data_IF_297616144656
#
_entry.id   IF_297616144656
#
_cell.length_a   1.000
_cell.length_b   1.000
_cell.length_c   1.000
_cell.angle_alpha   90.00
_cell.angle_beta   90.00
_cell.angle_gamma   90.00
#
_symmetry.space_group_name_H-M   'P 1'
#
loop_
_entity.id
_entity.type
_entity.pdbx_description
1 polymer ?
#
# COMPACT_ATOMS: atom_id res chain seq x y z
N UNK A 1 22.66 35.98 24.82
CA UNK A 1 23.89 36.21 23.94
C UNK A 1 23.58 37.21 23.53
N UNK A 2 24.69 38.61 23.35
CA UNK A 2 25.16 39.92 23.29
C UNK A 2 24.05 39.83 21.32
N UNK A 3 24.16 41.02 21.27
CA UNK A 3 23.19 41.68 20.03
C UNK A 3 24.26 40.88 18.43
N UNK A 4 25.60 41.03 18.92
CA UNK A 4 26.65 40.74 17.83
C UNK A 4 26.76 39.28 17.48
N UNK A 5 26.08 38.60 18.79
CA UNK A 5 26.38 36.92 19.05
C UNK A 5 25.01 36.57 18.06
N UNK A 6 24.36 37.13 18.50
CA UNK A 6 22.79 36.68 17.33
C UNK A 6 23.23 37.02 15.88
N UNK A 7 23.53 38.41 15.53
CA UNK A 7 24.26 38.74 13.92
C UNK A 7 24.91 37.46 13.39
N UNK A 8 26.09 37.67 13.84
CA UNK A 8 27.09 35.99 13.74
C UNK A 8 26.17 35.10 13.61
N UNK A 9 25.14 34.30 14.49
CA UNK A 9 24.73 33.26 14.26
C UNK A 9 23.74 33.32 13.42
N UNK A 10 22.87 34.01 12.84
CA UNK A 10 21.85 34.71 12.13
C UNK A 10 22.58 34.61 10.42
N UNK A 11 23.90 35.35 10.26
CA UNK A 11 24.85 35.25 8.95
C UNK A 11 24.83 33.63 8.93
N UNK A 12 25.56 33.11 10.13
CA UNK A 12 26.06 31.26 9.78
C UNK A 12 24.62 30.93 9.02
N UNK A 13 23.96 30.63 9.87
CA UNK A 13 22.39 30.20 9.83
C UNK A 13 22.04 30.69 8.14
N UNK A 14 21.93 31.74 7.80
CA UNK A 14 21.78 32.38 6.39
C UNK A 14 22.99 32.09 5.26
N UNK A 15 24.01 31.31 5.51
CA UNK A 15 25.11 30.87 4.35
C UNK A 15 25.45 29.78 3.91
N UNK A 16 25.52 29.18 5.23
CA UNK A 16 26.82 27.73 5.69
C UNK A 16 25.50 26.59 4.92
N UNK A 17 25.90 26.08 3.94
CA UNK A 17 23.95 25.18 3.75
C UNK A 17 24.65 23.83 4.22
N UNK A 18 25.53 23.40 4.96
CA UNK A 18 25.92 22.61 5.42
C UNK A 18 25.37 22.17 6.88
N UNK A 19 25.27 23.37 7.19
CA UNK A 19 25.13 23.55 8.88
C UNK A 19 23.29 23.71 9.00
N UNK A 20 22.95 24.26 8.11
CA UNK A 20 21.04 24.21 7.73
C UNK A 20 20.79 22.85 7.51
N UNK A 21 21.37 22.01 6.65
CA UNK A 21 21.02 21.05 6.38
C UNK A 21 20.93 19.23 7.59
N UNK A 22 22.25 19.47 8.31
CA UNK A 22 22.14 19.03 9.47
C UNK A 22 21.26 19.44 10.01
N UNK A 23 20.63 20.99 10.53
CA UNK A 23 19.79 21.13 11.41
C UNK A 23 18.86 20.57 11.08
N UNK A 24 18.62 20.71 9.60
CA UNK A 24 17.09 20.68 8.99
C UNK A 24 16.89 18.97 8.97
N UNK A 25 17.57 18.28 8.92
CA UNK A 25 17.07 16.42 7.94
C UNK A 25 16.80 15.67 9.35
N UNK A 26 16.30 16.23 10.13
CA UNK A 26 15.51 16.07 11.61
C UNK A 26 13.80 16.10 11.70
N UNK A 27 13.98 17.33 10.23
CA UNK A 27 12.94 17.97 10.39
C UNK A 27 11.76 16.88 9.56
N UNK A 28 10.48 17.25 9.75
CA UNK A 28 9.07 16.43 8.66
C UNK A 28 9.00 17.61 7.77
N UNK A 29 7.94 16.87 6.55
CA UNK A 29 8.29 17.94 5.42
C UNK A 29 7.08 19.21 5.52
N UNK A 30 6.05 18.80 6.82
CA UNK A 30 5.77 20.11 6.90
C UNK A 30 6.06 21.12 7.35
N UNK A 31 6.68 20.54 8.30
CA UNK A 31 8.23 21.48 9.27
C UNK A 31 9.23 22.18 8.06
N UNK A 32 9.80 21.48 7.33
CA UNK A 32 10.63 21.79 6.30
C UNK A 32 10.25 22.90 5.76
N UNK A 33 8.50 22.62 5.04
CA UNK A 33 7.86 23.57 4.27
C UNK A 33 7.64 25.01 5.27
N UNK A 34 7.48 25.05 6.05
CA UNK A 34 7.24 25.88 7.01
C UNK A 34 8.52 27.20 7.11
N UNK A 35 9.60 26.04 7.73
CA UNK A 35 11.04 26.71 7.84
C UNK A 35 11.72 27.35 6.06
N UNK A 36 11.26 26.78 5.44
CA UNK A 36 11.94 27.01 4.38
C UNK A 36 10.99 28.53 3.70
N UNK A 37 10.61 29.08 4.80
CA UNK A 37 10.07 30.70 4.45
C UNK A 37 10.85 31.48 4.92
N UNK A 38 12.15 31.00 6.16
CA UNK A 38 13.00 31.79 6.57
C UNK A 38 13.60 32.70 5.41
N UNK A 39 14.42 32.12 5.03
CA UNK A 39 15.24 32.71 4.15
C UNK A 39 15.74 31.61 3.11
N UNK A 40 16.19 32.84 1.56
CA UNK A 40 16.64 31.88 0.45
C UNK A 40 17.53 30.40 0.80
N UNK A 41 18.51 30.36 1.90
CA UNK A 41 18.83 29.61 1.78
C UNK A 41 18.67 28.36 2.58
N UNK A 42 17.66 28.89 3.70
CA UNK A 42 16.46 27.54 4.25
C UNK A 42 15.66 27.11 3.34
N UNK A 43 15.23 27.81 2.24
CA UNK A 43 14.25 27.36 0.94
C UNK A 43 14.83 26.31 0.45
N UNK A 44 16.10 26.64 0.04
CA UNK A 44 16.84 25.33 -0.91
C UNK A 44 17.03 24.05 -0.10
N UNK A 45 17.66 24.62 0.74
CA UNK A 45 18.28 23.32 1.81
C UNK A 45 17.02 22.47 2.05
N UNK A 46 15.63 23.29 2.94
CA UNK A 46 14.45 22.49 2.73
C UNK A 46 14.09 21.68 1.68
N UNK A 47 13.80 22.15 0.58
CA UNK A 47 13.60 21.67 -0.85
C UNK A 47 14.14 20.49 -1.48
N UNK A 48 15.55 20.77 -0.82
CA UNK A 48 16.50 19.34 -1.15
C UNK A 48 15.89 18.49 -0.14
N UNK A 49 16.07 18.23 1.04
CA UNK A 49 15.95 17.52 2.14
C UNK A 49 14.06 17.25 1.80
N UNK A 50 13.34 17.77 1.48
CA UNK A 50 12.05 16.96 0.74
C UNK A 50 11.89 16.41 -0.50
N UNK A 51 12.55 16.39 -1.11
CA UNK A 51 13.08 15.93 -2.51
C UNK A 51 13.44 14.65 -2.35
N UNK A 52 14.50 14.78 -1.29
CA UNK A 52 15.69 13.78 -1.02
C UNK A 52 14.54 12.53 -0.45
N UNK A 53 13.95 12.84 1.09
CA UNK A 53 12.78 12.05 1.92
C UNK A 53 12.04 11.48 0.81
N UNK A 54 11.34 12.33 -0.32
CA UNK A 54 9.79 11.95 -1.08
C UNK A 54 10.46 10.89 -1.82
N UNK A 55 11.56 10.12 -1.89
CA UNK A 55 11.96 9.45 -2.75
C UNK A 55 11.75 7.92 -2.35
N UNK A 56 11.54 8.04 -1.02
CA UNK A 56 11.67 6.99 -1.06
C UNK A 56 9.91 6.28 0.02
N UNK A 57 9.54 5.07 -0.19
CA UNK A 57 8.47 4.90 0.05
C UNK A 57 8.08 4.61 1.43
N UNK A 58 7.10 5.07 1.89
CA UNK A 58 6.64 4.85 3.35
C UNK A 58 5.45 4.15 3.61
N UNK A 59 5.67 3.34 4.72
CA UNK A 59 4.69 2.56 5.05
C UNK A 59 4.09 3.58 7.07
N UNK A 60 3.09 3.07 6.92
CA UNK A 60 2.54 3.85 8.19
C UNK A 60 1.87 2.45 9.14
N UNK A 61 1.95 2.22 10.22
CA UNK A 61 0.98 1.16 11.38
C UNK A 61 0.87 2.22 12.10
N UNK A 62 -0.38 2.44 12.55
CA UNK A 62 -1.02 2.71 13.93
C UNK A 62 -2.42 1.94 14.11
N UNK A 63 -1.92 1.93 15.71
CA UNK A 63 -3.08 1.32 16.54
C UNK A 63 -3.95 2.47 17.38
N UNK A 64 -5.15 2.76 16.26
CA UNK A 64 -5.98 3.93 17.14
C UNK A 64 -6.57 3.30 18.13
N UNK A 65 -5.81 3.92 19.11
CA UNK A 65 -7.05 3.06 20.31
C UNK A 65 -8.28 4.39 20.29
N UNK A 66 -9.27 3.56 20.20
CA UNK A 66 -10.80 4.21 20.15
C UNK A 66 -11.74 3.77 20.94
N UNK A 67 -12.35 5.22 22.02
CA UNK A 67 -13.60 4.92 22.63
C UNK A 67 -14.40 5.14 21.56
N UNK A 68 -15.49 4.04 21.73
CA UNK A 68 -16.41 4.52 20.61
C UNK A 68 -17.67 5.71 21.27
N UNK A 69 -17.20 6.78 20.40
CA UNK A 69 -17.94 7.83 20.63
C UNK A 69 -19.15 7.62 19.47
N UNK A 70 -20.71 8.46 19.62
CA UNK A 70 -21.60 7.98 18.35
C UNK A 70 -21.03 8.76 16.98
N UNK A 71 -19.94 9.62 16.94
CA UNK A 71 -19.77 9.95 16.11
C UNK A 71 -18.46 10.02 14.85
N UNK A 72 -17.86 8.53 15.24
CA UNK A 72 -16.57 7.60 14.35
C UNK A 72 -15.15 8.62 14.65
N UNK A 73 -14.31 8.39 13.88
CA UNK A 73 -13.25 8.62 13.70
C UNK A 73 -12.49 9.88 14.16
N UNK A 74 -12.33 10.52 15.09
CA UNK A 74 -11.80 12.28 14.96
C UNK A 74 -10.62 12.27 13.96
N UNK A 75 -10.76 13.18 12.88
CA UNK A 75 -9.94 13.68 11.94
C UNK A 75 -8.51 14.09 12.33
N UNK A 76 -8.26 14.10 13.67
CA UNK A 76 -7.35 14.46 13.98
C UNK A 76 -6.19 13.14 14.34
N UNK A 77 -7.11 12.43 15.46
CA UNK A 77 -6.13 10.92 15.47
C UNK A 77 -5.79 10.75 13.96
N UNK A 78 -6.49 10.52 13.42
CA UNK A 78 -6.02 9.92 11.57
C UNK A 78 -4.64 10.94 11.08
N UNK A 79 -4.98 12.81 11.88
CA UNK A 79 -3.81 13.37 11.30
C UNK A 79 -2.71 13.20 11.69
N UNK A 80 -2.70 12.66 13.07
CA UNK A 80 -1.74 12.81 13.84
C UNK A 80 -0.94 11.63 13.09
N UNK A 81 -1.75 10.29 13.00
CA UNK A 81 -1.31 8.76 12.41
C UNK A 81 0.04 9.38 11.09
N UNK A 82 -0.83 10.27 10.37
CA UNK A 82 -0.43 10.89 9.11
C UNK A 82 0.86 11.88 8.73
N UNK A 83 0.51 12.61 9.95
CA UNK A 83 1.19 13.93 10.47
C UNK A 83 3.01 13.90 9.72
N UNK A 84 3.69 12.85 9.30
CA UNK A 84 5.04 12.95 9.25
C UNK A 84 5.02 12.38 7.39
N UNK A 85 4.02 11.90 7.20
CA UNK A 85 3.89 11.89 5.57
C UNK A 85 3.47 12.83 5.13
N UNK A 86 3.20 13.98 5.71
CA UNK A 86 2.11 15.46 5.06
C UNK A 86 2.85 15.85 4.10
N UNK A 87 2.89 16.57 3.04
CA UNK A 87 3.64 17.30 2.40
C UNK A 87 4.60 15.90 1.21
N UNK A 88 4.25 14.87 1.37
CA UNK A 88 5.24 14.01 0.11
C UNK A 88 4.43 13.90 -0.87
N UNK A 89 4.86 13.74 -2.15
CA UNK A 89 4.25 13.60 -3.44
C UNK A 89 3.92 12.32 -3.25
N UNK A 90 2.96 11.71 -3.51
CA UNK A 90 2.93 10.37 -3.63
C UNK A 90 1.68 10.05 -4.90
N UNK A 91 1.93 8.87 -5.06
CA UNK A 91 0.91 8.87 -6.65
C UNK A 91 -0.22 7.38 -5.91
N UNK A 92 0.45 6.95 -5.17
CA UNK A 92 -0.77 5.94 -4.65
C UNK A 92 -0.85 5.66 -2.61
N UNK A 93 -1.70 5.93 -2.13
CA UNK A 93 -1.69 5.86 -0.87
C UNK A 93 -3.12 4.36 -1.26
N UNK A 94 -2.56 3.31 0.10
CA UNK A 94 -3.15 1.98 0.02
C UNK A 94 -3.14 1.75 1.77
N UNK A 95 -4.34 1.81 2.61
CA UNK A 95 -4.40 1.39 3.72
C UNK A 95 -5.49 0.10 4.13
N UNK A 96 -5.06 -0.44 4.81
CA UNK A 96 -5.87 -1.42 5.11
C UNK A 96 -5.98 -1.11 6.89
N UNK A 97 -7.68 -1.55 7.09
CA UNK A 97 -8.37 -1.23 8.08
C UNK A 97 -9.13 -1.92 8.86
N UNK A 98 -8.80 -1.97 10.13
CA UNK A 98 -9.75 -3.46 10.80
C UNK A 98 -11.37 -3.67 10.78
N UNK A 99 -11.99 -4.25 10.46
CA UNK A 99 -13.91 -3.87 9.89
C UNK A 99 -14.38 -3.52 10.66
N UNK A 100 -13.93 -2.92 11.66
CA UNK A 100 -15.48 -2.34 12.69
C UNK A 100 -15.56 -0.69 12.60
N UNK A 101 -14.45 -0.19 11.73
CA UNK A 101 -14.71 1.61 11.66
C UNK A 101 -14.83 2.17 10.10
N UNK A 102 -15.28 1.66 9.11
CA UNK A 102 -14.52 1.85 7.69
C UNK A 102 -15.98 3.08 7.61
N UNK A 103 -16.88 2.83 8.19
CA UNK A 103 -17.89 3.71 7.98
C UNK A 103 -17.83 5.04 8.66
N UNK A 104 -16.73 4.91 9.48
CA UNK A 104 -16.93 6.17 10.46
C UNK A 104 -15.51 6.76 10.07
N UNK A 105 -14.72 6.58 9.29
CA UNK A 105 -13.34 6.87 8.51
C UNK A 105 -13.74 8.34 8.15
N UNK A 106 -13.26 9.37 8.86
CA UNK A 106 -13.30 10.77 7.77
C UNK A 106 -12.43 10.63 6.77
N UNK A 107 -12.93 9.99 5.61
CA UNK A 107 -11.94 9.84 4.69
C UNK A 107 -11.50 10.94 3.77
N UNK A 108 -12.58 12.01 3.46
CA UNK A 108 -12.56 13.29 3.18
C UNK A 108 -11.72 13.95 4.13
N UNK A 109 -11.37 13.94 5.50
CA UNK A 109 -10.41 14.52 6.15
C UNK A 109 -9.21 14.01 6.01
N UNK A 110 -8.85 12.70 5.07
CA UNK A 110 -7.35 12.45 4.85
C UNK A 110 -6.88 12.80 3.48
N UNK A 111 -8.20 13.14 2.93
CA UNK A 111 -8.09 13.61 1.25
C UNK A 111 -7.27 14.51 1.27
N UNK A 112 -7.71 15.58 2.03
CA UNK A 112 -6.77 17.25 2.08
C UNK A 112 -5.45 16.70 2.07
N UNK A 113 -4.67 15.93 2.60
CA UNK A 113 -3.38 15.87 3.01
C UNK A 113 -2.58 15.11 2.11
N UNK A 114 -3.27 14.65 1.18
CA UNK A 114 -3.04 13.83 0.13
C UNK A 114 -2.25 14.72 -0.99
N UNK A 115 -1.43 14.40 -2.25
CA UNK A 115 -1.72 15.40 -3.56
C UNK A 115 -2.80 14.90 -4.00
N UNK A 116 -3.05 15.77 -4.66
CA UNK A 116 -4.52 16.21 -5.47
C UNK A 116 -4.39 14.88 -6.45
N UNK A 117 -3.10 14.58 -6.84
CA UNK A 117 -3.03 13.24 -7.87
C UNK A 117 -2.76 11.93 -7.30
N UNK A 118 -2.95 12.02 -5.91
CA UNK A 118 -2.88 10.82 -5.25
C UNK A 118 -4.60 10.07 -5.37
N UNK A 119 -3.91 8.67 -5.68
CA UNK A 119 -4.82 7.67 -5.56
C UNK A 119 -4.98 7.41 -3.99
N UNK A 120 -6.29 7.14 -3.65
CA UNK A 120 -6.89 6.75 -2.13
C UNK A 120 -7.54 5.49 -2.24
N UNK A 121 -6.99 4.31 -1.48
CA UNK A 121 -7.69 3.35 -1.53
C UNK A 121 -7.69 2.49 0.00
N UNK A 122 -8.56 2.23 0.70
CA UNK A 122 -9.33 2.43 2.09
C UNK A 122 -9.70 0.69 1.84
N UNK A 123 -8.82 -0.50 2.48
CA UNK A 123 -9.46 -2.17 2.08
C UNK A 123 -9.73 -2.39 3.81
N UNK A 124 -11.10 -3.19 3.88
CA UNK A 124 -11.33 -3.77 5.43
C UNK A 124 -10.21 -5.19 5.27
N UNK A 125 -10.26 -4.98 6.66
CA UNK A 125 -8.56 -6.28 6.87
C UNK A 125 -9.23 -6.78 7.99
N UNK A 126 -8.79 -7.96 8.51
CA UNK A 126 -9.30 -9.16 9.49
C UNK A 126 -8.56 -8.81 10.61
N UNK A 127 -6.94 -8.54 9.99
CA UNK A 127 -5.79 -8.09 10.77
C UNK A 127 -4.56 -7.66 10.13
N UNK A 128 -4.00 -6.55 10.82
CA UNK A 128 -2.78 -5.66 9.81
C UNK A 128 -1.70 -6.40 9.77
N UNK A 129 -0.89 -6.44 8.85
CA UNK A 129 0.43 -6.41 8.86
C UNK A 129 1.30 -5.39 8.24
N UNK A 130 2.41 -5.23 9.18
CA UNK A 130 3.68 -4.24 8.35
C UNK A 130 5.30 -4.26 9.43
N UNK A 131 6.04 -3.64 9.18
CA UNK A 131 7.40 -4.01 9.61
C UNK A 131 7.97 -2.06 9.57
N UNK A 132 8.92 -2.18 10.29
CA UNK A 132 10.01 -0.96 10.49
C UNK A 132 10.65 -1.26 9.13
N UNK A 133 10.82 -0.24 8.32
CA UNK A 133 12.22 0.08 7.58
C UNK A 133 12.60 1.40 7.39
N UNK A 134 13.32 1.68 6.75
CA UNK A 134 13.86 3.37 6.47
C UNK A 134 13.02 3.70 5.79
N UNK A 135 12.36 5.09 6.14
CA UNK A 135 11.63 5.51 5.38
C UNK A 135 9.87 5.48 5.91
N UNK A 136 9.83 4.53 7.12
CA UNK A 136 8.51 4.28 8.16
C UNK A 136 8.54 5.14 8.70
N UNK A 137 7.42 6.12 8.90
CA UNK A 137 6.85 7.16 9.64
C UNK A 137 5.75 7.27 10.95
N UNK A 138 5.70 7.00 12.23
CA UNK A 138 4.78 6.62 12.65
C UNK A 138 4.80 5.20 13.05
N UNK A 139 5.43 4.75 14.24
CA UNK A 139 4.65 3.35 14.38
C UNK A 139 4.76 3.63 16.11
N UNK A 140 3.20 3.38 16.46
CA UNK A 140 3.15 3.47 18.11
C UNK A 140 3.44 2.55 19.08
N UNK A 141 4.15 1.56 18.41
CA UNK A 141 4.26 0.11 18.61
C UNK A 141 5.39 -0.42 18.28
N UNK A 142 6.48 -1.28 18.48
CA UNK A 142 7.22 -1.88 18.04
C UNK A 142 7.18 -3.58 18.06
N UNK A 143 6.64 -3.57 16.55
CA UNK A 143 6.11 -4.95 15.87
C UNK A 143 4.40 -5.00 16.30
N UNK A 144 3.37 -4.56 15.55
CA UNK A 144 2.13 -5.64 15.77
C UNK A 144 1.71 -5.95 14.50
N UNK A 145 1.40 -7.56 14.58
CA UNK A 145 0.15 -8.42 14.04
C UNK A 145 -0.69 -7.72 15.17
N UNK A 146 -1.50 -6.93 14.72
CA UNK A 146 -2.97 -6.60 15.33
C UNK A 146 -3.92 -7.34 15.37
N UNK A 147 -4.16 -8.88 16.10
CA UNK A 147 -5.52 -9.86 15.46
C UNK A 147 -6.86 -8.76 16.10
N UNK A 148 -7.93 -8.86 15.40
CA UNK A 148 -9.02 -9.12 15.68
C UNK A 148 -9.76 -9.11 17.43
N UNK A 149 -8.86 -10.29 17.65
CA UNK A 149 -9.23 -10.40 19.18
C UNK A 149 -9.00 -9.77 20.47
N UNK A 150 -7.59 -8.29 19.69
CA UNK A 150 -8.20 -7.81 21.15
C UNK A 150 -9.24 -6.39 21.30
N UNK A 151 -9.73 -7.21 20.69
CA UNK A 151 -11.23 -6.85 20.74
C UNK A 151 -12.35 -7.12 21.92
N UNK A 152 -12.03 -7.26 22.62
CA UNK A 152 -12.70 -7.87 24.15
C UNK A 152 -13.01 -6.57 24.99
N UNK A 153 -12.00 -5.61 24.59
CA UNK A 153 -12.53 -4.36 25.52
C UNK A 153 -13.58 -3.36 25.22
N UNK A 154 -14.12 -2.63 25.99
CA UNK A 154 -15.24 -2.09 25.49
C UNK A 154 -14.84 -0.96 24.22
N UNK A 155 -13.04 -0.78 24.22
CA UNK A 155 -12.86 0.01 23.37
C UNK A 155 -12.43 -0.89 21.84
N UNK A 156 -13.10 -0.30 21.08
CA UNK A 156 -12.86 -1.00 19.54
C UNK A 156 -11.39 -0.24 19.46
N UNK A 157 -10.20 -1.10 19.49
CA UNK A 157 -8.97 -0.27 18.72
C UNK A 157 -8.94 -1.20 17.53
N UNK A 158 -8.76 0.17 16.59
CA UNK A 158 -8.55 0.40 15.17
C UNK A 158 -7.09 0.40 14.61
N UNK A 159 -6.83 -0.92 14.10
CA UNK A 159 -5.57 -0.95 13.47
C UNK A 159 -5.67 -0.01 12.11
N UNK A 160 -4.73 0.08 11.71
CA UNK A 160 -4.56 0.60 10.23
C UNK A 160 -2.96 0.02 10.36
N UNK A 161 -2.99 -0.34 9.04
CA UNK A 161 -1.68 -0.70 7.98
C UNK A 161 -1.85 0.48 6.67
N UNK A 162 -0.73 1.66 6.51
CA UNK A 162 -1.04 2.25 5.46
C UNK A 162 0.48 2.23 4.73
N UNK A 163 0.63 2.10 3.30
CA UNK A 163 1.53 2.47 2.12
C UNK A 163 1.28 3.45 1.30
N UNK A 164 2.82 4.30 1.43
CA UNK A 164 2.65 5.70 0.58
C UNK A 164 3.57 4.93 -1.04
N UNK A 165 3.05 5.06 -2.10
CA UNK A 165 4.17 5.07 -3.30
C UNK A 165 3.68 6.45 -3.65
N UNK A 166 5.67 6.97 -3.30
CA UNK A 166 6.06 7.88 -4.09
C UNK A 166 5.55 7.92 -5.66
N UNK A 167 5.62 9.44 -5.96
CA UNK A 167 5.56 9.98 -7.44
C UNK A 167 6.89 9.64 -7.80
N UNK A 168 6.93 8.38 -8.50
CA UNK A 168 8.46 7.92 -9.08
C UNK A 168 7.89 8.56 -10.79
N UNK A 169 9.13 8.82 -11.19
CA UNK A 169 9.29 9.14 -12.61
C UNK A 169 8.96 7.70 -13.34
N UNK A 170 7.97 7.68 -14.29
CA UNK A 170 7.20 6.74 -14.86
C UNK A 170 6.96 5.75 -14.86
N UNK A 171 6.16 5.75 -13.25
CA UNK A 171 5.49 4.95 -12.34
C UNK A 171 4.28 5.38 -12.73
N UNK A 172 3.28 4.73 -13.07
CA UNK A 172 1.56 5.31 -13.19
C UNK A 172 0.53 4.27 -12.47
N UNK A 173 -0.57 4.98 -11.83
CA UNK A 173 -1.09 3.87 -10.98
C UNK A 173 -2.58 4.23 -11.24
N UNK A 174 -3.19 3.40 -11.83
CA UNK A 174 -4.27 2.67 -11.74
C UNK A 174 -5.71 2.31 -11.02
N UNK A 175 -6.73 2.56 -10.83
CA UNK A 175 -7.26 2.02 -9.60
C UNK A 175 -8.49 1.56 -10.60
N UNK A 176 -9.56 0.58 -9.86
CA UNK A 176 -10.61 -0.09 -10.52
C UNK A 176 -11.54 -0.55 -9.37
N UNK A 177 -12.68 -0.57 -9.83
CA UNK A 177 -13.77 -1.50 -8.79
C UNK A 177 -14.66 -1.79 -9.65
N UNK A 178 -15.36 -3.10 -9.41
CA UNK A 178 -16.56 -3.76 -10.60
C UNK A 178 -17.51 -3.88 -9.16
N UNK A 179 -18.88 -3.21 -10.19
CA UNK A 179 -20.24 -3.49 -9.25
C UNK A 179 -20.76 -4.81 -9.07
N UNK A 180 -21.67 -4.96 -7.62
CA UNK A 180 -22.59 -6.19 -7.43
C UNK A 180 -23.60 -5.33 -8.19
N UNK A 181 -24.48 -6.72 -9.24
CA UNK A 181 -25.63 -6.54 -9.48
C UNK A 181 -27.05 -6.48 -8.83
N UNK A 182 -26.86 -6.26 -7.53
CA UNK A 182 -27.97 -6.28 -6.71
C UNK A 182 -28.45 -4.94 -5.53
N UNK A 183 -28.56 -4.21 -6.11
CA UNK A 183 -29.43 -2.96 -5.67
C UNK A 183 -29.95 -2.42 -6.69
N UNK A 184 -31.58 -2.34 -7.26
CA UNK A 184 -32.58 -1.81 -7.63
C UNK A 184 -31.81 -0.44 -8.72
N UNK A 185 -32.02 -0.68 -10.19
CA UNK A 185 -32.72 -0.28 -11.14
C UNK A 185 -32.29 -1.04 -12.06
N UNK A 186 -33.55 -1.65 -13.06
CA UNK A 186 -33.61 -2.17 -13.95
C UNK A 186 -33.45 -1.71 -15.40
N UNK A 187 -32.84 -0.47 -15.38
CA UNK A 187 -32.94 0.22 -16.83
C UNK A 187 -31.14 0.47 -17.21
N UNK A 188 -30.31 0.38 -16.59
CA UNK A 188 -28.76 0.60 -16.86
C UNK A 188 -28.02 -0.42 -17.00
N UNK A 189 -28.55 -1.82 -16.73
CA UNK A 189 -27.05 -2.86 -16.18
C UNK A 189 -27.56 -4.34 -16.97
N UNK A 190 -27.37 -4.04 -18.45
CA UNK A 190 -27.02 -5.49 -18.83
C UNK A 190 -25.24 -5.75 -19.47
N UNK A 191 -24.58 -4.74 -18.27
CA UNK A 191 -22.96 -4.85 -18.33
C UNK A 191 -22.51 -5.69 -16.78
N UNK A 192 -22.83 -6.83 -16.63
CA UNK A 192 -21.70 -7.06 -15.70
C UNK A 192 -20.62 -7.64 -16.41
N UNK A 193 -19.75 -6.86 -16.08
CA UNK A 193 -18.26 -7.31 -15.96
C UNK A 193 -17.84 -7.52 -17.19
N UNK A 194 -18.31 -6.53 -18.23
CA UNK A 194 -17.89 -6.70 -19.96
C UNK A 194 -15.99 -6.72 -19.73
N UNK A 195 -15.64 -7.93 -20.18
CA UNK A 195 -13.85 -8.21 -20.14
C UNK A 195 -13.36 -6.88 -21.06
N UNK A 196 -13.66 -6.14 -21.59
CA UNK A 196 -13.45 -5.29 -21.87
C UNK A 196 -13.18 -3.66 -21.77
N UNK A 197 -14.18 -3.66 -20.54
CA UNK A 197 -14.34 -2.28 -19.21
C UNK A 197 -12.44 -2.41 -18.48
N UNK A 198 -11.92 -3.56 -18.36
CA UNK A 198 -10.82 -3.47 -17.02
C UNK A 198 -9.70 -3.55 -18.30
N UNK A 199 -9.85 -4.13 -20.00
CA UNK A 199 -8.68 -4.20 -20.44
C UNK A 199 -8.55 -2.48 -21.03
N UNK A 200 -9.39 -1.93 -20.93
CA UNK A 200 -9.66 -0.15 -21.40
C UNK A 200 -9.37 0.83 -20.17
N UNK A 201 -9.30 0.18 -18.89
CA UNK A 201 -8.34 1.46 -17.96
C UNK A 201 -7.15 1.20 -17.93
N UNK A 202 -5.98 0.77 -18.76
CA UNK A 202 -4.79 1.01 -19.06
C UNK A 202 -4.30 0.90 -20.88
N UNK A 203 -3.68 2.21 -20.73
CA UNK A 203 -4.09 2.20 -22.43
C UNK A 203 -2.89 0.94 -23.28
N UNK A 204 -3.46 1.04 -24.41
CA UNK A 204 -3.23 -0.51 -24.87
C UNK A 204 -1.67 -0.63 -24.95
N UNK A 205 -1.03 0.98 -25.36
CA UNK A 205 0.94 0.86 -25.26
C UNK A 205 1.15 0.31 -24.11
N UNK A 206 0.62 0.42 -22.99
CA UNK A 206 1.25 0.03 -21.45
C UNK A 206 1.17 -1.31 -21.19
N UNK A 207 2.71 -1.77 -21.04
CA UNK A 207 2.80 -2.98 -19.85
C UNK A 207 2.46 -3.12 -18.34
N UNK A 208 1.52 -4.03 -18.11
CA UNK A 208 1.20 -4.22 -16.92
C UNK A 208 2.37 -4.67 -16.00
N UNK A 209 2.50 -4.19 -15.03
CA UNK A 209 3.81 -5.04 -13.91
C UNK A 209 3.57 -5.16 -12.67
N UNK A 210 2.26 -5.07 -12.28
CA UNK A 210 1.72 -5.48 -11.16
C UNK A 210 0.46 -5.46 -10.57
N UNK A 211 -0.73 -5.82 -10.37
CA UNK A 211 -1.83 -5.84 -10.24
C UNK A 211 -2.46 -6.18 -8.78
N UNK A 212 -3.18 -5.44 -7.63
CA UNK A 212 -3.47 -6.10 -6.35
C UNK A 212 -4.81 -6.19 -6.32
N UNK A 213 -5.55 -6.98 -6.03
CA UNK A 213 -6.54 -7.14 -6.28
C UNK A 213 -7.67 -7.54 -4.86
N UNK A 214 -8.43 -6.82 -4.53
CA UNK A 214 -9.60 -7.31 -3.32
C UNK A 214 -10.82 -7.94 -3.72
N UNK A 215 -11.24 -9.18 -2.94
CA UNK A 215 -12.51 -9.39 -3.45
C UNK A 215 -13.74 -9.61 -2.53
N UNK A 216 -14.72 -9.07 -2.74
CA UNK A 216 -15.63 -9.26 -1.60
C UNK A 216 -16.70 -10.41 -1.84
N UNK A 217 -17.29 -10.45 -2.79
CA UNK A 217 -17.73 -11.51 -3.19
C UNK A 217 -17.81 -12.97 -3.99
N UNK A 218 -16.23 -13.31 -3.24
CA UNK A 218 -15.88 -14.21 -3.52
C UNK A 218 -14.46 -14.33 -4.29
N UNK A 219 -13.60 -15.65 -4.06
CA UNK A 219 -12.18 -16.03 -4.55
C UNK A 219 -12.08 -15.78 -6.11
N UNK A 220 -13.18 -16.49 -6.44
CA UNK A 220 -13.44 -16.70 -7.85
C UNK A 220 -13.39 -15.16 -9.06
N UNK A 221 -14.29 -14.25 -8.50
CA UNK A 221 -13.85 -12.69 -8.85
C UNK A 221 -12.48 -12.22 -9.20
N UNK A 222 -11.32 -12.59 -8.28
CA UNK A 222 -10.34 -12.53 -8.45
C UNK A 222 -9.13 -13.28 -9.35
N UNK A 223 -9.60 -14.29 -10.05
CA UNK A 223 -9.54 -15.16 -10.89
C UNK A 223 -10.02 -14.97 -12.36
N UNK A 224 -11.20 -14.63 -12.29
CA UNK A 224 -12.07 -13.72 -13.22
C UNK A 224 -10.84 -12.44 -13.69
N UNK A 225 -10.88 -11.49 -12.84
CA UNK A 225 -9.99 -9.99 -12.87
C UNK A 225 -8.66 -10.80 -13.49
N UNK A 226 -7.82 -11.73 -12.86
CA UNK A 226 -6.63 -11.72 -13.39
C UNK A 226 -6.46 -12.70 -15.03
N UNK A 227 -7.62 -13.37 -15.69
CA UNK A 227 -7.71 -14.03 -16.78
C UNK A 227 -7.89 -12.37 -17.53
N UNK A 228 -9.20 -12.12 -17.35
CA UNK A 228 -8.91 -10.65 -18.31
C UNK A 228 -7.78 -9.68 -18.28
N UNK A 229 -7.06 -9.48 -17.52
CA UNK A 229 -5.68 -8.77 -17.68
C UNK A 229 -4.17 -9.57 -17.86
N UNK A 230 -4.56 -10.96 -18.22
CA UNK A 230 -3.83 -11.99 -18.71
C UNK A 230 -4.11 -11.85 -20.47
N UNK A 231 -5.69 -11.72 -20.38
CA UNK A 231 -6.44 -11.86 -21.99
C UNK A 231 -5.38 -10.61 -22.65
N UNK A 232 -5.43 -8.97 -21.97
CA UNK A 232 -4.68 -8.19 -22.49
C UNK A 232 -3.51 -8.18 -22.82
N UNK A 233 -2.57 -8.55 -22.02
CA UNK A 233 -1.17 -8.60 -22.40
C UNK A 233 -0.82 -10.00 -22.01
N UNK A 234 -0.38 -10.73 -23.27
CA UNK A 234 0.24 -12.22 -23.08
C UNK A 234 1.59 -11.96 -21.93
N UNK A 235 2.14 -11.12 -21.73
CA UNK A 235 3.40 -11.11 -20.66
C UNK A 235 2.81 -10.84 -19.33
N UNK A 236 2.84 -12.21 -18.59
CA UNK A 236 3.02 -11.83 -17.15
C UNK A 236 2.93 -11.06 -15.99
N UNK A 237 2.15 -10.57 -15.23
CA UNK A 237 2.62 -9.12 -14.06
C UNK A 237 2.37 -10.45 -12.83
N UNK A 238 2.94 -9.28 -11.75
CA UNK A 238 2.99 -9.83 -10.65
C UNK A 238 1.65 -9.85 -9.91
N UNK A 239 1.18 -10.62 -9.34
CA UNK A 239 -0.34 -11.05 -9.13
C UNK A 239 -0.38 -11.34 -7.74
N UNK A 240 -1.31 -10.34 -6.69
CA UNK A 240 -1.70 -10.68 -5.30
C UNK A 240 -2.40 -9.73 -5.21
N UNK A 241 -3.16 -10.56 -3.59
CA UNK A 241 -4.61 -10.23 -2.65
C UNK A 241 -5.24 -11.10 -1.95
N UNK A 242 -6.31 -10.71 -1.90
CA UNK A 242 -7.20 -11.42 -0.66
C UNK A 242 -8.40 -11.68 -0.96
N UNK A 243 -9.28 -12.42 -0.13
CA UNK A 243 -10.63 -12.14 0.15
C UNK A 243 -10.78 -11.47 0.99
N UNK A 244 -11.66 -10.59 1.23
CA UNK A 244 -12.10 -9.54 2.26
C UNK A 244 -13.12 -10.20 3.18
N UNK A 245 -14.76 -10.91 2.45
CA UNK A 245 -15.28 -11.66 3.23
C UNK A 245 -16.66 -11.00 2.52
N UNK A 246 -17.77 -11.19 2.56
CA UNK A 246 -18.82 -10.69 1.93
C UNK A 246 -19.77 -9.28 2.94
N UNK A 247 -19.61 -9.29 4.19
CA UNK A 247 -19.85 -8.29 5.08
C UNK A 247 -19.12 -7.25 4.87
N UNK A 248 -18.13 -7.33 4.19
CA UNK A 248 -17.00 -6.09 4.23
C UNK A 248 -17.13 -5.09 3.41
N UNK A 249 -17.79 -3.83 3.88
CA UNK A 249 -17.87 -2.90 3.30
C UNK A 249 -16.57 -2.17 2.55
N UNK A 250 -16.58 -1.56 1.88
CA UNK A 250 -15.96 -0.33 1.16
C UNK A 250 -15.80 0.83 0.85
N UNK A 251 -15.13 1.75 1.46
CA UNK A 251 -15.16 3.41 1.01
C UNK A 251 -14.20 3.41 -0.33
N UNK A 252 -14.41 3.72 -1.58
CA UNK A 252 -13.65 4.39 -2.41
C UNK A 252 -13.61 5.56 -2.60
N UNK A 253 -12.62 6.45 -2.82
CA UNK A 253 -12.61 7.64 -3.32
C UNK A 253 -13.34 7.83 -5.12
N UNK A 254 -14.62 7.83 -5.09
CA UNK A 254 -15.25 8.35 -5.98
C UNK A 254 -15.60 9.53 -6.63
N UNK A 255 -14.57 10.45 -5.70
CA UNK A 255 -15.15 11.98 -6.33
C UNK A 255 -16.40 12.64 -5.14
N UNK A 256 -16.51 13.37 -5.64
CA UNK A 256 -18.55 14.50 -4.45
C UNK A 256 -19.42 13.65 -4.15
N UNK A 257 -19.59 12.36 -4.51
CA UNK A 257 -20.67 11.46 -4.38
C UNK A 257 -20.12 9.66 -3.43
N UNK A 258 -20.18 10.03 -2.54
CA UNK A 258 -20.02 8.91 -1.17
C UNK A 258 -21.51 8.30 -1.34
N UNK A 259 -21.86 7.77 -2.28
CA UNK A 259 -22.44 6.36 -2.83
C UNK A 259 -22.02 5.24 -2.36
N UNK A 260 -23.02 4.29 -1.33
CA UNK A 260 -22.34 3.46 -0.77
C UNK A 260 -22.94 2.07 -1.50
N UNK A 261 -22.06 2.17 -2.60
CA UNK A 261 -21.93 0.72 -3.67
C UNK A 261 -20.85 0.02 -3.01
N UNK A 262 -21.78 -1.72 -2.66
CA UNK A 262 -20.83 -2.43 -2.39
C UNK A 262 -20.10 -2.74 -3.73
N UNK A 263 -18.66 -2.93 -3.99
CA UNK A 263 -18.46 -3.48 -4.76
C UNK A 263 -17.74 -5.18 -4.78
N UNK A 264 -17.95 -5.97 -6.00
CA UNK A 264 -17.58 -7.17 -6.16
C UNK A 264 -16.42 -7.37 -5.84
N UNK A 265 -15.35 -6.25 -6.59
CA UNK A 265 -13.94 -6.38 -6.16
C UNK A 265 -13.33 -4.67 -6.34
N UNK A 266 -12.04 -4.58 -6.14
CA UNK A 266 -11.46 -3.67 -6.57
C UNK A 266 -9.88 -3.96 -6.51
N UNK A 267 -9.22 -2.48 -6.99
CA UNK A 267 -7.76 -3.39 -7.03
C UNK A 267 -7.45 -1.81 -7.72
N UNK A 268 -5.89 -1.98 -7.41
CA UNK A 268 -4.75 -0.94 -8.21
C UNK A 268 -4.19 -1.80 -8.99
N UNK A 269 -3.48 -0.90 -10.21
CA UNK A 269 -2.79 -1.69 -11.50
C UNK A 269 -1.53 -1.14 -11.48
N UNK A 270 -0.17 -1.54 -11.41
CA UNK A 270 0.31 0.21 -11.76
C UNK A 270 1.64 -0.82 -12.85
N UNK A 271 1.81 0.47 -13.61
CA UNK A 271 2.66 0.33 -15.29
C UNK A 271 3.72 1.15 -15.14
N UNK A 272 4.82 1.57 -15.70
CA UNK A 272 5.94 1.79 -16.04
C UNK A 272 6.92 1.10 -16.69
N UNK A 273 7.81 1.91 -17.56
CA UNK A 273 8.97 1.57 -18.01
C UNK A 273 10.13 0.83 -16.98
N UNK A 274 10.12 2.08 -15.44
CA UNK A 274 10.78 1.88 -14.75
C UNK A 274 10.69 0.33 -13.63
N UNK A 275 9.44 0.23 -13.59
CA UNK A 275 8.86 -1.25 -12.73
C UNK A 275 8.92 -1.62 -12.43
N UNK A 276 9.49 -2.88 -11.74
CA UNK A 276 9.64 -4.05 -11.81
C UNK A 276 9.15 -4.42 -10.88
N UNK A 277 8.26 -5.35 -10.34
CA UNK A 277 7.67 -6.64 -9.49
C UNK A 277 7.50 -8.19 -9.78
N UNK A 278 7.92 -8.03 -8.35
CA UNK A 278 7.79 -9.82 -8.08
C UNK A 278 6.83 -9.91 -7.44
N UNK A 279 5.87 -11.24 -7.52
CA UNK A 279 5.11 -12.04 -5.95
C UNK A 279 5.86 -13.73 -6.17
N UNK A 280 5.21 -13.75 -5.13
CA UNK A 280 5.74 -15.56 -4.50
C UNK A 280 4.36 -15.84 -3.64
N UNK A 281 3.92 -16.93 -3.61
CA UNK A 281 2.99 -18.08 -3.18
C UNK A 281 3.58 -18.85 -2.00
N UNK A 282 3.56 -18.54 -0.76
CA UNK A 282 3.59 -19.42 0.09
C UNK A 282 2.84 -20.36 0.89
N UNK A 283 2.88 -21.33 0.03
CA UNK A 283 2.08 -22.42 0.60
C UNK A 283 2.16 -23.06 2.14
N UNK A 284 3.78 -23.59 2.13
CA UNK A 284 4.40 -24.10 3.29
C UNK A 284 3.91 -22.94 4.66
N UNK A 285 4.03 -24.02 5.57
CA UNK A 285 2.83 -23.65 6.86
C UNK A 285 4.34 -23.71 7.94
N UNK A 286 6.06 -24.55 8.00
CA UNK A 286 6.69 -24.24 9.36
C UNK A 286 7.63 -23.45 8.58
N UNK A 287 8.54 -23.02 9.47
CA UNK A 287 9.49 -22.21 9.19
C UNK A 287 10.38 -22.00 8.11
N UNK A 288 10.82 -22.97 8.10
CA UNK A 288 11.80 -23.57 6.80
C UNK A 288 11.44 -23.42 5.57
N UNK A 289 10.09 -23.53 5.01
CA UNK A 289 9.17 -23.48 3.81
C UNK A 289 8.85 -22.08 4.03
N UNK A 290 8.38 -21.04 4.48
CA UNK A 290 8.65 -19.77 4.70
C UNK A 290 9.75 -19.47 4.24
N UNK A 291 10.28 -19.38 4.83
CA UNK A 291 12.01 -19.16 4.74
C UNK A 291 12.54 -19.33 3.00
N UNK A 292 12.12 -20.83 2.72
CA UNK A 292 12.31 -21.14 1.36
C UNK A 292 11.73 -20.20 0.55
N UNK A 293 10.73 -19.63 0.68
CA UNK A 293 9.50 -18.95 0.13
C UNK A 293 10.57 -17.40 -0.29
N UNK A 294 10.64 -16.78 1.05
CA UNK A 294 11.22 -15.43 0.89
C UNK A 294 12.38 -15.38 0.38
N UNK A 295 12.99 -16.80 0.70
CA UNK A 295 14.78 -16.96 -0.39
C UNK A 295 14.24 -17.05 -1.61
N UNK A 296 12.97 -17.55 -1.90
CA UNK A 296 12.43 -17.49 -3.62
C UNK A 296 12.47 -15.97 -3.71
N UNK A 297 11.71 -15.51 -2.88
CA UNK A 297 11.42 -13.61 -3.39
C UNK A 297 13.15 -12.72 -3.29
N UNK A 298 13.92 -12.80 -2.60
CA UNK A 298 15.20 -12.40 -2.70
C UNK A 298 15.72 -12.76 -3.56
N UNK A 299 15.25 -14.25 -3.96
CA UNK A 299 16.82 -14.57 -5.67
C UNK A 299 16.13 -13.79 -6.75
N UNK A 300 14.87 -12.65 -6.87
CA UNK A 300 15.03 -11.99 -7.69
C UNK A 300 15.71 -11.19 -7.84
N UNK A 301 16.05 -10.71 -7.01
CA UNK A 301 17.12 -9.59 -7.21
C UNK A 301 16.96 -8.50 -7.38
N UNK A 302 15.39 -7.76 -6.92
CA UNK A 302 14.78 -6.79 -7.00
C UNK A 302 15.46 -5.68 -6.57
N UNK A 303 15.33 -4.55 -7.01
CA UNK A 303 16.31 -2.86 -6.29
C UNK A 303 15.76 -2.78 -5.46
N UNK A 304 16.22 -2.91 -4.33
CA UNK A 304 15.82 -2.95 -2.47
C UNK A 304 15.55 -1.28 -2.40
N UNK A 305 16.62 -0.26 -3.31
CA UNK A 305 16.68 1.42 -2.86
C UNK A 305 15.10 1.74 -2.51
N UNK A 306 13.92 1.80 -3.68
CA UNK A 306 13.20 1.81 -4.07
C UNK A 306 11.85 1.34 -3.81
N UNK A 307 11.86 0.00 -2.86
CA UNK A 307 10.99 -1.21 -3.29
C UNK A 307 10.19 -0.47 -2.12
N UNK A 308 8.84 -1.73 -2.05
CA UNK A 308 7.58 -1.66 -1.12
C UNK A 308 7.29 -3.01 -1.60
N UNK A 309 7.28 -3.96 0.01
CA UNK A 309 6.31 -4.84 0.06
C UNK A 309 5.20 -5.32 0.51
N UNK A 310 4.33 -6.13 -0.54
CA UNK A 310 2.87 -6.09 0.01
C UNK A 310 2.43 -7.62 0.88
N UNK A 311 2.00 -7.86 2.00
CA UNK A 311 1.85 -9.45 2.33
C UNK A 311 0.36 -9.56 2.38
N UNK A 312 -0.30 -10.27 1.75
CA UNK A 312 -1.60 -10.92 2.31
C UNK A 312 -1.57 -12.20 2.94
N UNK A 313 -2.01 -12.41 3.49
CA UNK A 313 -2.03 -14.15 4.39
C UNK A 313 -3.05 -14.43 5.38
N UNK A 314 -3.36 -15.82 5.20
CA UNK A 314 -4.85 -15.84 5.64
C UNK A 314 -4.97 -15.90 7.25
N UNK A 315 -6.13 -15.83 7.63
CA UNK A 315 -6.75 -15.78 9.00
C UNK A 315 -6.51 -17.28 9.30
N UNK A 316 -6.03 -18.15 8.75
CA UNK A 316 -6.13 -19.63 9.21
C UNK A 316 -4.78 -19.89 9.48
N UNK A 317 -3.53 -18.55 9.22
CA UNK A 317 -2.27 -19.17 9.42
C UNK A 317 -2.19 -18.76 10.85
N UNK A 318 -1.41 -19.91 11.60
CA UNK A 318 -0.73 -19.33 12.50
C UNK A 318 0.33 -18.79 13.22
N UNK A 319 1.23 -18.32 12.02
CA UNK A 319 2.72 -17.78 12.04
C UNK A 319 3.14 -16.80 11.64
N UNK A 320 1.91 -15.91 11.00
CA UNK A 320 2.57 -14.43 10.49
C UNK A 320 3.16 -13.60 11.19
N UNK A 321 3.13 -13.62 12.62
CA UNK A 321 4.57 -12.98 13.40
C UNK A 321 5.67 -13.34 12.70
N UNK A 322 5.76 -14.59 12.78
CA UNK A 322 7.50 -15.34 12.82
C UNK A 322 7.79 -14.96 11.39
N UNK A 323 6.44 -15.32 10.19
CA UNK A 323 6.48 -14.85 8.79
C UNK A 323 7.34 -13.62 8.33
N UNK A 324 6.38 -12.62 9.23
CA UNK A 324 7.31 -11.13 9.05
C UNK A 324 8.59 -10.89 9.80
N UNK A 325 9.07 -11.52 10.84
CA UNK A 325 10.76 -11.66 11.70
C UNK A 325 11.17 -11.93 10.28
N UNK A 326 10.98 -13.30 9.86
CA UNK A 326 11.67 -14.01 8.63
C UNK A 326 11.86 -12.31 7.74
N UNK A 327 10.94 -12.41 7.08
CA UNK A 327 11.33 -11.26 6.30
C UNK A 327 11.96 -9.87 6.34
N UNK A 328 11.48 -9.28 7.68
CA UNK A 328 12.22 -8.33 8.03
C UNK A 328 14.28 -8.95 7.98
N UNK A 329 14.33 -10.04 8.42
CA UNK A 329 15.73 -10.35 8.48
C UNK A 329 16.71 -10.75 6.96
N UNK A 330 15.56 -10.91 6.05
CA UNK A 330 15.99 -10.81 4.91
C UNK A 330 16.08 -9.25 3.64
N UNK A 331 15.06 -8.66 4.38
CA UNK A 331 14.82 -7.27 3.90
C UNK A 331 14.29 -6.31 4.84
N UNK A 332 15.72 -5.52 5.41
CA UNK A 332 15.69 -4.73 6.20
C UNK A 332 15.28 -3.47 6.33
N UNK A 333 15.66 -2.99 4.87
CA UNK A 333 15.69 -1.59 4.04
C UNK A 333 14.51 -1.82 3.50
N UNK A 334 13.49 -2.75 3.31
CA UNK A 334 12.35 -2.77 2.66
C UNK A 334 11.20 -3.16 3.19
N UNK A 335 10.26 -1.45 3.51
CA UNK A 335 9.06 -1.31 4.11
C UNK A 335 8.14 -2.87 3.57
N UNK A 336 7.35 -3.21 4.52
CA UNK A 336 6.43 -4.80 4.37
C UNK A 336 5.00 -3.65 4.61
N UNK A 337 3.97 -3.90 3.97
CA UNK A 337 2.35 -3.87 4.82
C UNK A 337 1.63 -4.76 4.29
N UNK A 338 0.33 -4.93 5.01
CA UNK A 338 -0.64 -6.09 4.83
C UNK A 338 -1.85 -6.21 5.11
N UNK A 339 -2.43 -7.18 5.04
CA UNK A 339 -3.33 -7.54 6.08
C UNK A 339 -3.49 -9.31 6.06
N UNK A 340 -4.53 -9.72 6.92
CA UNK A 340 -4.95 -10.59 7.03
C UNK A 340 -6.34 -10.75 6.24
N UNK A 341 -6.36 -11.77 5.38
CA UNK A 341 -8.02 -11.84 4.64
C UNK A 341 -8.68 -13.72 4.85
N UNK A 342 -9.77 -13.58 4.38
CA UNK A 342 -10.84 -14.96 4.69
C UNK A 342 -9.95 -15.88 3.20
N UNK A 343 -9.20 -15.17 2.43
CA UNK A 343 -8.28 -16.61 1.32
C UNK A 343 -7.79 -14.85 0.73
N UNK A 344 -6.59 -16.17 -0.07
CA UNK A 344 -5.44 -15.15 -0.99
C UNK A 344 -6.07 -15.60 -2.02
N UNK A 345 -5.20 -15.02 -2.75
CA UNK A 345 -4.87 -14.70 -4.23
C UNK A 345 -3.67 -14.67 -4.91
N UNK A 346 -2.66 -15.14 -5.43
CA UNK A 346 -1.76 -14.66 -6.34
C UNK A 346 -0.72 -15.44 -6.79
N UNK A 347 0.13 -15.11 -7.39
CA UNK A 347 0.91 -16.03 -8.40
C UNK A 347 2.53 -16.07 -7.88
N UNK A 348 3.40 -16.91 -8.44
CA UNK A 348 4.61 -17.24 -8.55
C UNK A 348 4.75 -16.22 -9.83
N UNK A 349 5.67 -15.08 -9.82
CA UNK A 349 6.18 -14.41 -11.09
C UNK A 349 7.17 -13.65 -10.85
N UNK A 350 8.12 -12.88 -11.76
CA UNK A 350 9.07 -11.68 -11.22
C UNK A 350 9.48 -11.19 -12.82
N UNK A 351 9.41 -9.92 -12.88
CA UNK A 351 9.70 -9.14 -14.27
C UNK A 351 11.20 -9.34 -15.18
N UNK A 352 11.81 -10.23 -14.00
CA UNK A 352 13.43 -10.08 -14.71
C UNK A 352 13.63 -11.34 -15.09
N UNK A 353 12.53 -12.45 -14.24
CA UNK A 353 12.71 -13.98 -14.33
C UNK A 353 12.14 -14.68 -15.52
N UNK A 354 13.36 -14.90 -16.54
CA UNK A 354 13.46 -16.05 -17.51
C UNK A 354 12.23 -16.88 -17.38
N UNK A 355 12.60 -17.96 -16.49
CA UNK A 355 12.26 -19.05 -15.94
C UNK A 355 10.65 -18.68 -15.23
N UNK A 356 9.93 -17.85 -14.46
CA UNK A 356 8.97 -17.94 -14.40
C UNK A 356 7.94 -16.90 -15.58
N UNK A 357 8.97 -16.08 -16.63
CA UNK A 357 8.03 -15.72 -17.25
C UNK A 357 7.60 -16.89 -18.71
N UNK A 358 8.64 -17.58 -18.67
CA UNK A 358 8.37 -18.87 -19.43
C UNK A 358 7.09 -19.86 -19.27
N UNK A 359 7.30 -20.09 -17.47
CA UNK A 359 6.27 -20.97 -17.14
C UNK A 359 4.51 -20.27 -17.04
N UNK A 360 5.03 -19.10 -17.12
CA UNK A 360 3.39 -18.19 -17.02
C UNK A 360 2.94 -18.01 -18.66
N UNK A 361 4.00 -17.95 -19.73
CA UNK A 361 3.65 -17.42 -20.67
C UNK A 361 3.00 -18.90 -21.78
N UNK A 362 2.89 -20.24 -21.25
CA UNK A 362 2.76 -21.34 -21.54
C UNK A 362 0.89 -21.42 -21.96
N UNK A 363 0.28 -21.13 -20.64
CA UNK A 363 -0.90 -21.42 -20.33
C UNK A 363 -1.62 -19.69 -19.54
N UNK A 364 -3.11 -19.95 -19.87
CA UNK A 364 -4.17 -18.84 -19.11
C UNK A 364 -3.92 -19.63 -17.56
N UNK A 365 -3.74 -18.92 -16.82
CA UNK A 365 -3.64 -19.69 -15.15
C UNK A 365 -4.92 -20.25 -14.89
N UNK A 366 -5.40 -21.59 -14.52
CA UNK A 366 -6.63 -21.83 -14.23
C UNK A 366 -6.82 -21.17 -12.61
N UNK A 367 -8.19 -21.21 -12.13
CA UNK A 367 -8.54 -20.75 -10.72
C UNK A 367 -7.79 -21.40 -9.56
N UNK A 368 -7.93 -22.75 -9.94
CA UNK A 368 -6.86 -22.96 -9.17
C UNK A 368 -5.66 -23.10 -8.10
N UNK A 369 -4.75 -22.34 -10.02
CA UNK A 369 -3.70 -21.98 -9.76
C UNK A 369 -3.06 -20.69 -9.14
N UNK A 370 -4.24 -19.69 -9.48
CA UNK A 370 -4.58 -18.08 -8.75
C UNK A 370 -5.21 -18.47 -7.15
N UNK A 371 -6.03 -19.00 -6.78
CA UNK A 371 -6.87 -19.23 -5.91
C UNK A 371 -5.63 -20.08 -4.53
N UNK A 372 -5.75 -19.57 -3.71
CA UNK A 372 -5.53 -20.75 -2.59
C UNK A 372 -5.38 -20.02 -0.96
N UNK A 373 -5.68 -21.38 -0.37
CA UNK A 373 -5.73 -21.50 1.19
C UNK A 373 -4.66 -21.56 2.07
N UNK A 374 -4.98 -21.26 3.41
CA UNK A 374 -3.51 -21.35 4.54
C UNK A 374 -2.39 -20.52 3.87
N UNK A 375 -2.43 -19.73 3.15
CA UNK A 375 -1.02 -19.12 1.92
C UNK A 375 -0.75 -18.15 2.73
N UNK A 376 0.39 -17.60 2.39
CA UNK A 376 0.68 -16.20 2.36
C UNK A 376 1.56 -15.49 0.97
N UNK A 377 1.11 -14.17 0.35
CA UNK A 377 0.97 -13.62 -0.82
C UNK A 377 2.19 -12.46 -0.58
N UNK A 378 3.22 -12.78 -1.30
CA UNK A 378 4.07 -11.40 -1.11
C UNK A 378 4.09 -10.83 -2.22
N UNK A 379 3.97 -9.57 -2.47
CA UNK A 379 4.50 -8.52 -3.78
C UNK A 379 5.16 -7.81 -3.46
N UNK A 380 6.19 -7.97 -4.00
CA UNK A 380 7.47 -6.72 -3.93
C UNK A 380 7.16 -5.97 -5.36
N UNK A 381 7.07 -4.43 -5.25
CA UNK A 381 7.12 -3.53 -6.47
C UNK A 381 8.35 -3.01 -6.13
N UNK A 382 9.15 -2.44 -6.99
CA UNK A 382 10.16 -1.45 -7.46
C UNK A 382 10.46 -0.93 -8.25
N UNK A 383 10.97 0.57 -7.70
CA UNK A 383 11.55 1.37 -9.23
C UNK A 383 13.23 1.29 -9.23
N UNK A 384 13.45 1.46 -10.37
CA UNK A 384 14.83 1.43 -11.13
C UNK A 384 16.00 2.64 -10.75
N UNK A 385 15.08 3.59 -10.41
CA UNK A 385 15.20 4.88 -10.74
C UNK A 385 16.37 5.45 -9.54
#
# INVERSE_FOLDING_TARGET
>A
MSSVAKQKFGLLLGTHYEIIEKCLMNFEPLELSRVARVCKAWNKVAKKIIEMKSKHPIAVISDIEYVKLERGIPASAVKDSFKHCLGYKSTLHLSFITEKCIGDLDLPGLRQYLSPKCRNICLPANGIIGTKADGVVNTMLNFQFIPEKRAKCNMCNIGMSSMLLPCYEGVKVYTFHTLGSSFLDSEFWDEGLNSGTLEKIIPKEEKLKCALVVSFDGQETAAEIYRDLSIRQEEPFAFGGYFAGEDNQMFLDCGDHSERLIPRACGVLITGGNVVAASVVIRGQTLKEITVGLEKLKSYNLPEKNAVCLMFSCVGRRRTKKEVEIYQSMFPNIPLAGCTGYGEFGIDYCTDSKKDQSSANKRLKTETQVLHGFTSIYVMISSRN
#
